data_IF_581873687707
#
_entry.id   IF_581873687707
#
_cell.length_a   1.000
_cell.length_b   1.000
_cell.length_c   1.000
_cell.angle_alpha   90.00
_cell.angle_beta   90.00
_cell.angle_gamma   90.00
#
_symmetry.space_group_name_H-M   'P 1'
#
loop_
_entity.id
_entity.type
_entity.pdbx_description
1 polymer ?
#
# COMPACT_ATOMS: atom_id res chain seq x y z
N UNK A 1 -13.56 7.42 -30.84
CA UNK A 1 -14.76 6.71 -29.94
C UNK A 1 -14.65 4.93 -29.64
N UNK A 2 -15.21 4.75 -31.16
CA UNK A 2 -15.16 3.76 -31.31
C UNK A 2 -14.35 2.25 -30.91
N UNK A 3 -13.24 2.92 -31.49
CA UNK A 3 -12.07 1.67 -31.13
C UNK A 3 -11.66 2.10 -29.68
N UNK A 4 -12.15 2.98 -28.37
CA UNK A 4 -11.86 3.50 -27.40
C UNK A 4 -12.67 2.52 -26.58
N UNK A 5 -14.08 2.31 -27.25
CA UNK A 5 -15.05 1.24 -26.57
C UNK A 5 -14.82 -0.27 -26.92
N UNK A 6 -14.25 -0.44 -28.24
CA UNK A 6 -14.01 -1.98 -28.60
C UNK A 6 -12.80 -2.65 -27.26
N UNK A 7 -11.56 -1.31 -27.25
CA UNK A 7 -10.58 -2.22 -26.51
C UNK A 7 -11.31 -1.75 -24.98
N UNK A 8 -11.86 -1.42 -24.72
CA UNK A 8 -12.37 -1.13 -22.86
C UNK A 8 -13.02 -2.73 -23.06
N UNK A 9 -13.81 -3.43 -23.93
CA UNK A 9 -15.27 -4.52 -23.87
C UNK A 9 -13.74 -5.54 -23.95
N UNK A 10 -12.99 -5.61 -24.86
CA UNK A 10 -11.86 -6.49 -24.98
C UNK A 10 -11.20 -6.69 -23.83
N UNK A 11 -10.88 -5.76 -22.67
CA UNK A 11 -10.15 -5.31 -21.32
C UNK A 11 -11.05 -6.21 -20.31
N UNK A 12 -12.65 -5.86 -20.58
CA UNK A 12 -13.41 -6.10 -20.04
C UNK A 12 -13.60 -7.66 -20.23
N UNK A 13 -13.85 -8.04 -20.78
CA UNK A 13 -14.38 -9.57 -21.53
C UNK A 13 -13.40 -10.23 -21.34
N UNK A 14 -12.13 -10.27 -21.61
CA UNK A 14 -11.09 -10.97 -20.78
C UNK A 14 -10.61 -10.98 -19.54
N UNK A 15 -11.13 -10.13 -18.24
CA UNK A 15 -10.97 -9.94 -17.28
C UNK A 15 -11.85 -10.84 -16.73
N UNK A 16 -13.42 -10.65 -17.40
CA UNK A 16 -14.60 -11.58 -16.97
C UNK A 16 -14.26 -12.73 -17.25
N UNK A 17 -13.55 -13.40 -18.02
CA UNK A 17 -13.23 -14.60 -18.69
C UNK A 17 -12.54 -15.22 -17.82
N UNK A 18 -11.02 -14.68 -17.50
CA UNK A 18 -10.87 -15.06 -16.45
C UNK A 18 -10.66 -15.38 -15.19
N UNK A 19 -11.11 -14.10 -14.74
CA UNK A 19 -11.70 -13.99 -13.26
C UNK A 19 -13.23 -14.08 -12.53
N UNK A 20 -13.56 -13.46 -13.61
CA UNK A 20 -15.13 -13.58 -13.17
C UNK A 20 -15.60 -14.87 -12.67
N UNK A 21 -15.52 -15.77 -13.46
CA UNK A 21 -15.82 -17.23 -12.47
C UNK A 21 -16.29 -17.24 -11.24
N UNK A 22 -15.22 -16.35 -10.28
CA UNK A 22 -14.90 -16.83 -9.40
C UNK A 22 -16.05 -15.85 -8.39
N UNK A 23 -15.87 -14.42 -8.93
CA UNK A 23 -17.46 -13.49 -8.68
C UNK A 23 -18.53 -14.39 -9.05
N UNK A 24 -19.09 -15.01 -10.15
CA UNK A 24 -19.96 -16.04 -9.98
C UNK A 24 -20.56 -16.99 -9.13
N UNK A 25 -19.17 -17.76 -8.64
CA UNK A 25 -19.38 -18.72 -7.99
C UNK A 25 -19.56 -18.42 -6.41
N UNK A 26 -19.30 -17.14 -6.03
CA UNK A 26 -19.57 -16.83 -5.03
C UNK A 26 -20.88 -16.26 -4.92
N UNK A 27 -21.25 -15.25 -5.94
CA UNK A 27 -22.65 -15.15 -5.97
C UNK A 27 -23.98 -16.31 -5.73
N UNK A 28 -23.70 -17.21 -6.64
CA UNK A 28 -24.48 -18.46 -6.60
C UNK A 28 -24.35 -19.25 -5.44
N UNK A 29 -23.53 -19.11 -4.59
CA UNK A 29 -23.26 -20.31 -3.37
C UNK A 29 -22.73 -19.79 -1.93
N UNK A 30 -22.98 -18.30 -2.20
CA UNK A 30 -23.23 -17.73 -0.94
C UNK A 30 -23.89 -16.04 -1.05
N UNK A 31 -24.39 -15.65 -2.07
CA UNK A 31 -25.60 -15.00 -2.34
C UNK A 31 -24.50 -13.79 -2.21
N UNK A 32 -23.16 -13.27 -2.61
CA UNK A 32 -22.07 -11.92 -2.79
C UNK A 32 -21.26 -12.25 -3.69
N UNK A 33 -21.11 -11.50 -4.23
CA UNK A 33 -19.82 -11.04 -5.23
C UNK A 33 -18.62 -10.77 -4.23
N UNK A 34 -18.12 -10.13 -3.30
CA UNK A 34 -17.34 -9.88 -2.57
C UNK A 34 -17.20 -10.53 -1.22
N UNK A 35 -16.21 -11.02 -1.01
CA UNK A 35 -16.17 -12.48 0.51
C UNK A 35 -14.73 -12.40 1.14
N UNK A 36 -15.29 -11.25 1.88
CA UNK A 36 -13.76 -10.78 2.91
C UNK A 36 -12.98 -11.80 3.57
N UNK A 37 -11.86 -11.75 4.18
CA UNK A 37 -11.01 -12.99 5.12
C UNK A 37 -11.74 -12.90 6.71
N UNK A 38 -12.55 -11.63 6.62
CA UNK A 38 -13.40 -11.21 7.93
C UNK A 38 -15.05 -11.80 7.52
N UNK A 39 -15.31 -12.14 6.51
CA UNK A 39 -16.72 -12.44 6.44
C UNK A 39 -17.24 -13.83 7.88
N UNK A 40 -18.62 -13.46 8.19
CA UNK A 40 -18.63 -14.49 9.43
C UNK A 40 -18.81 -16.01 8.41
N UNK A 41 -19.39 -15.99 7.27
CA UNK A 41 -19.73 -16.92 6.56
C UNK A 41 -18.57 -18.15 6.33
N UNK A 42 -17.54 -17.44 6.78
CA UNK A 42 -15.82 -18.05 7.03
C UNK A 42 -16.05 -19.01 7.90
N UNK A 43 -16.83 -18.99 8.78
CA UNK A 43 -16.64 -19.43 10.36
C UNK A 43 -15.64 -18.90 11.04
N UNK A 44 -14.74 -17.82 10.68
CA UNK A 44 -13.08 -17.36 11.48
C UNK A 44 -14.17 -16.48 12.66
N UNK A 45 -14.12 -16.37 13.76
CA UNK A 45 -14.44 -15.28 14.92
C UNK A 45 -12.95 -14.51 14.72
N UNK A 46 -12.81 -13.32 14.54
CA UNK A 46 -11.64 -12.19 14.83
C UNK A 46 -12.26 -11.40 15.88
N UNK A 47 -11.01 -12.01 16.73
CA UNK A 47 -10.99 -11.22 17.90
C UNK A 47 -9.55 -10.22 17.92
N UNK A 48 -9.73 -9.64 19.38
CA UNK A 48 -8.55 -8.94 19.58
C UNK A 48 -8.69 -8.34 20.43
N UNK A 49 -7.66 -8.13 21.69
CA UNK A 49 -6.91 -7.40 22.79
C UNK A 49 -7.78 -5.85 22.85
N UNK A 50 -8.25 -5.80 24.19
CA UNK A 50 -8.65 -4.09 24.26
C UNK A 50 -7.75 -3.36 24.21
N UNK A 51 -8.01 -2.22 23.42
CA UNK A 51 -7.43 -1.21 23.40
C UNK A 51 -6.66 -0.94 21.60
N UNK A 52 -7.94 -1.70 20.73
CA UNK A 52 -7.74 -1.37 19.38
C UNK A 52 -8.93 -0.20 19.31
N UNK A 53 -8.78 0.29 17.45
CA UNK A 53 -9.45 1.51 17.28
C UNK A 53 -9.48 2.81 18.19
N UNK A 54 -8.05 2.90 18.38
CA UNK A 54 -8.25 4.32 19.42
C UNK A 54 -8.06 5.22 18.41
N UNK A 55 -8.13 6.52 19.01
CA UNK A 55 -8.58 7.81 17.49
C UNK A 55 -7.10 8.12 17.76
N UNK A 56 -5.94 7.51 18.66
CA UNK A 56 -4.51 7.68 18.36
C UNK A 56 -3.99 7.12 17.60
N UNK A 57 -4.66 5.71 17.27
CA UNK A 57 -4.05 4.95 15.90
C UNK A 57 -4.25 5.62 14.71
N UNK A 58 -5.34 6.65 14.88
CA UNK A 58 -5.65 7.31 13.68
C UNK A 58 -4.87 8.55 12.94
N UNK A 59 -3.86 9.06 14.42
CA UNK A 59 -3.77 10.51 14.18
C UNK A 59 -2.09 9.72 14.02
N UNK A 60 -1.54 8.80 14.71
CA UNK A 60 0.49 8.65 15.19
C UNK A 60 0.44 8.25 14.12
N UNK A 61 2.27 8.69 13.98
CA UNK A 61 2.85 8.07 12.61
C UNK A 61 4.41 8.25 13.34
N UNK A 62 5.44 7.10 13.13
CA UNK A 62 6.63 7.66 13.27
C UNK A 62 7.12 6.30 14.11
N UNK A 63 6.45 5.61 14.86
CA UNK A 63 6.82 3.94 15.12
C UNK A 63 7.71 3.20 14.57
N UNK A 64 6.69 2.95 12.96
CA UNK A 64 7.93 2.33 11.47
C UNK A 64 8.97 3.10 11.28
N UNK A 65 9.05 4.28 11.88
CA UNK A 65 10.64 4.64 11.75
C UNK A 65 11.91 3.56 12.61
N UNK A 66 11.56 3.95 13.49
CA UNK A 66 12.24 3.43 14.72
C UNK A 66 12.01 1.71 14.93
N UNK A 67 10.79 1.28 14.69
CA UNK A 67 10.70 0.04 15.35
C UNK A 67 9.14 -0.55 14.28
N UNK A 68 9.89 -1.00 12.80
CA UNK A 68 9.20 -0.72 11.95
C UNK A 68 8.47 -2.70 11.72
N UNK A 69 8.95 -3.42 12.53
CA UNK A 69 8.40 -5.01 12.21
C UNK A 69 7.07 -4.83 13.51
N UNK A 70 6.34 -5.20 13.18
CA UNK A 70 4.41 -5.10 13.93
C UNK A 70 4.19 -3.87 14.45
N UNK A 71 4.71 -2.66 13.87
CA UNK A 71 4.33 -1.64 13.61
C UNK A 71 3.02 -1.02 13.48
N UNK A 72 2.11 -1.63 13.15
CA UNK A 72 0.27 -2.06 12.75
C UNK A 72 0.17 -1.83 14.42
N UNK A 73 0.48 -2.20 15.24
CA UNK A 73 -0.13 -1.92 16.51
C UNK A 73 -0.26 -0.64 16.98
N UNK A 74 0.82 0.28 16.50
CA UNK A 74 0.83 1.31 17.39
C UNK A 74 -0.32 2.27 16.22
N UNK A 75 0.01 1.87 15.07
CA UNK A 75 -1.38 2.96 14.16
C UNK A 75 -1.24 2.60 12.86
N UNK A 76 -2.13 2.51 11.71
CA UNK A 76 -2.66 3.12 10.80
C UNK A 76 -1.97 2.95 9.80
N UNK A 77 -1.22 4.40 9.57
CA UNK A 77 0.07 4.69 9.39
C UNK A 77 1.14 4.10 9.29
N UNK A 78 1.46 4.06 10.80
CA UNK A 78 2.64 2.97 10.33
C UNK A 78 2.64 1.65 10.53
N UNK A 79 1.19 1.23 9.97
CA UNK A 79 1.13 -0.02 9.37
C UNK A 79 1.38 -0.18 8.01
N UNK A 80 0.54 0.60 6.98
CA UNK A 80 0.47 0.94 6.07
C UNK A 80 2.13 1.34 5.50
N UNK A 81 3.07 2.18 6.08
CA UNK A 81 3.63 2.53 5.62
C UNK A 81 4.96 1.75 5.76
N UNK A 82 5.12 0.66 6.76
CA UNK A 82 6.04 -0.66 7.00
C UNK A 82 5.62 -1.70 5.83
N UNK A 83 4.80 -1.63 5.51
CA UNK A 83 4.05 -2.54 4.80
C UNK A 83 4.15 -2.11 3.34
N UNK A 84 4.25 -0.66 2.63
CA UNK A 84 4.60 -0.63 1.67
C UNK A 84 5.86 -0.86 0.99
N UNK A 85 6.97 -0.25 1.90
CA UNK A 85 8.27 -0.30 1.80
C UNK A 85 9.27 -1.58 2.49
N UNK A 86 8.65 -2.21 3.01
CA UNK A 86 9.46 -3.17 3.61
C UNK A 86 8.38 -4.52 4.22
N UNK A 87 9.01 -5.32 4.42
CA UNK A 87 7.99 -6.71 5.42
C UNK A 87 8.17 -6.18 6.66
N UNK A 88 7.06 -5.46 6.92
CA UNK A 88 6.79 -4.97 8.31
C UNK A 88 6.12 -6.02 9.14
N UNK A 89 5.73 -7.08 8.36
CA UNK A 89 4.86 -8.54 9.13
C UNK A 89 5.66 -9.77 9.04
N UNK A 90 6.90 -9.96 8.50
CA UNK A 90 7.74 -10.64 8.95
C UNK A 90 7.08 -11.78 7.41
N UNK A 91 6.44 -11.51 6.48
CA UNK A 91 6.03 -12.41 6.06
C UNK A 91 4.72 -13.12 6.08
N UNK A 92 4.29 -12.91 7.60
CA UNK A 92 2.87 -13.06 8.49
C UNK A 92 3.24 -14.22 8.99
N UNK A 93 4.92 -14.62 9.65
CA UNK A 93 4.93 -15.51 10.66
C UNK A 93 5.03 -15.11 11.38
N UNK A 94 4.82 -16.22 12.27
CA UNK A 94 4.70 -16.26 14.02
C UNK A 94 6.32 -15.90 14.25
N UNK A 95 6.25 -14.46 15.60
CA UNK A 95 7.14 -14.54 16.63
C UNK A 95 8.42 -16.04 16.78
N UNK A 96 7.47 -16.89 17.27
CA UNK A 96 8.21 -18.11 17.77
C UNK A 96 8.69 -19.51 16.73
N UNK A 97 8.59 -18.95 15.15
CA UNK A 97 9.05 -19.33 14.33
C UNK A 97 10.66 -18.83 13.95
N UNK A 98 11.78 -19.28 13.33
CA UNK A 98 12.45 -18.34 12.86
C UNK A 98 11.85 -17.51 11.72
N UNK A 99 12.14 -16.04 11.97
CA UNK A 99 11.64 -15.98 11.18
C UNK A 99 12.34 -15.58 9.12
N UNK A 100 12.01 -14.94 8.53
CA UNK A 100 12.24 -15.24 7.07
C UNK A 100 13.89 -14.62 6.76
N UNK A 101 14.24 -15.20 6.32
CA UNK A 101 15.60 -15.73 5.81
C UNK A 101 15.99 -13.61 4.83
N UNK A 102 15.22 -12.68 5.77
CA UNK A 102 16.26 -11.59 5.21
C UNK A 102 16.94 -11.32 5.53
N UNK A 103 17.77 -10.24 5.37
CA UNK A 103 18.87 -9.07 5.66
C UNK A 103 18.20 -8.09 6.48
N UNK A 104 17.98 -8.32 7.53
CA UNK A 104 17.13 -7.39 8.68
C UNK A 104 18.57 -5.90 8.72
N UNK A 105 19.56 -5.85 8.04
CA UNK A 105 20.21 -4.81 8.15
C UNK A 105 19.75 -3.78 7.68
N UNK A 106 19.39 -4.13 5.84
CA UNK A 106 19.25 -4.02 4.73
C UNK A 106 17.64 -3.59 5.09
N UNK A 107 16.86 -4.47 5.52
CA UNK A 107 15.54 -4.25 5.41
C UNK A 107 15.16 -3.31 6.38
N UNK A 108 15.49 -2.73 7.74
CA UNK A 108 15.31 -1.87 8.63
C UNK A 108 15.96 -0.41 8.19
N UNK A 109 17.04 -0.14 7.34
CA UNK A 109 17.42 0.65 6.95
C UNK A 109 16.46 1.43 6.10
N UNK A 110 15.49 0.22 4.80
CA UNK A 110 14.81 0.92 4.25
C UNK A 110 13.19 1.56 4.70
N UNK A 111 13.51 1.51 6.34
CA UNK A 111 12.35 2.52 6.74
C UNK A 111 12.93 4.22 7.12
N UNK A 112 13.76 4.26 6.98
CA UNK A 112 13.76 5.96 6.11
C UNK A 112 14.61 6.36 5.04
N UNK A 113 15.06 5.36 4.07
CA UNK A 113 15.29 5.68 2.60
C UNK A 113 14.05 5.89 1.75
N UNK A 114 13.10 5.14 2.45
CA UNK A 114 11.80 5.24 1.67
C UNK A 114 10.68 6.15 2.40
N UNK A 115 11.10 7.30 3.30
CA UNK A 115 10.54 8.56 3.15
C UNK A 115 10.60 9.50 1.98
N UNK A 116 11.61 9.29 1.31
CA UNK A 116 11.75 10.35 0.02
C UNK A 116 10.97 9.37 -0.89
N UNK A 117 11.16 8.20 -1.33
CA UNK A 117 9.47 7.98 -2.31
C UNK A 117 8.09 8.32 -1.41
N UNK A 118 7.93 8.67 -0.44
CA UNK A 118 6.51 8.40 0.29
C UNK A 118 6.82 9.87 0.28
N UNK A 119 7.24 10.96 0.56
CA UNK A 119 7.50 11.85 0.16
C UNK A 119 6.71 12.57 -1.08
N UNK A 120 7.83 12.26 -2.01
CA UNK A 120 7.17 12.07 -3.48
C UNK A 120 5.90 12.11 -3.65
N UNK A 121 5.39 10.51 -3.41
CA UNK A 121 3.73 10.20 -2.97
C UNK A 121 2.84 11.88 -2.67
N UNK A 122 3.12 12.21 -1.97
CA UNK A 122 2.32 12.67 -1.13
C UNK A 122 2.43 14.25 -2.27
N UNK A 123 3.47 14.75 -2.39
CA UNK A 123 3.69 15.82 -3.10
C UNK A 123 3.05 15.87 -4.13
N UNK A 124 2.99 14.77 -4.74
CA UNK A 124 2.60 14.03 -5.96
C UNK A 124 1.27 14.85 -5.79
N UNK A 125 0.04 14.13 -5.23
CA UNK A 125 -0.79 14.22 -4.50
C UNK A 125 -1.71 15.72 -4.66
N UNK A 126 -0.47 16.44 -3.74
CA UNK A 126 -0.71 17.78 -3.76
C UNK A 126 -0.67 18.87 -4.93
N UNK A 127 0.09 18.29 -5.64
CA UNK A 127 0.45 18.99 -7.43
C UNK A 127 -1.03 18.16 -8.09
N UNK A 128 -1.44 17.01 -7.94
CA UNK A 128 -2.76 16.59 -8.77
C UNK A 128 -4.14 17.24 -8.08
N UNK A 129 -4.10 17.67 -6.60
CA UNK A 129 -5.55 18.04 -6.52
C UNK A 129 -5.12 19.46 -6.45
N UNK A 130 -3.90 20.56 -6.17
CA UNK A 130 -3.87 22.32 -6.34
C UNK A 130 -3.03 22.77 -7.69
N UNK A 131 -2.39 21.97 -8.41
CA UNK A 131 -2.34 22.56 -9.55
C UNK A 131 -3.43 23.23 -10.89
N UNK A 132 -4.06 24.17 -11.50
CA UNK A 132 -4.35 24.43 -12.06
C UNK A 132 -4.43 23.61 -13.03
N UNK A 133 -2.57 23.13 -13.85
CA UNK A 133 -2.69 22.13 -14.78
C UNK A 133 -3.04 20.90 -14.34
N UNK A 134 -3.63 20.49 -13.73
CA UNK A 134 -3.71 18.76 -13.28
C UNK A 134 -4.73 18.49 -14.59
N UNK A 135 -3.97 16.52 -14.85
CA UNK A 135 -4.42 16.06 -15.45
C UNK A 135 -5.63 14.97 -14.80
N UNK A 136 -6.09 14.64 -15.83
CA UNK A 136 -7.47 13.54 -15.53
C UNK A 136 -6.82 12.39 -15.21
N UNK A 137 -5.85 11.68 -15.43
CA UNK A 137 -5.23 10.54 -14.72
C UNK A 137 -4.66 10.44 -13.37
N UNK A 138 -4.08 12.35 -13.46
CA UNK A 138 -3.58 12.39 -11.81
C UNK A 138 -4.51 12.51 -10.98
N UNK A 139 -6.00 12.96 -11.28
CA UNK A 139 -6.64 12.80 -10.14
C UNK A 139 -7.56 11.80 -10.16
N UNK A 140 -7.59 10.65 -10.93
CA UNK A 140 -8.17 9.56 -11.28
C UNK A 140 -7.18 9.14 -10.25
N UNK A 141 -6.13 9.17 -10.14
CA UNK A 141 -4.85 8.02 -9.15
C UNK A 141 -5.12 8.70 -7.91
N UNK A 142 -5.31 9.79 -7.40
CA UNK A 142 -5.72 10.40 -6.51
C UNK A 142 -6.54 9.92 -5.79
N UNK A 143 -7.71 9.46 -6.04
CA UNK A 143 -9.55 9.33 -6.50
C UNK A 143 -9.16 7.47 -6.11
N UNK A 144 -8.54 6.82 -6.51
CA UNK A 144 -8.19 5.43 -6.43
C UNK A 144 -7.48 5.00 -5.37
N UNK A 145 -6.71 5.96 -4.71
CA UNK A 145 -5.19 5.47 -3.78
C UNK A 145 -7.00 6.35 -2.65
N UNK A 146 -7.29 7.34 -2.20
CA UNK A 146 -8.83 7.75 -1.59
C UNK A 146 -9.50 6.99 -1.26
N UNK A 147 -10.23 6.18 -2.17
CA UNK A 147 -10.57 5.16 -1.96
C UNK A 147 -10.13 3.30 -1.07
N UNK A 148 -8.97 3.19 -1.59
CA UNK A 148 -8.51 2.51 -0.85
C UNK A 148 -8.77 2.58 1.06
N UNK A 149 -7.82 3.99 1.00
CA UNK A 149 -7.63 4.26 1.99
C UNK A 149 -8.42 4.38 3.15
N UNK A 150 -9.76 4.51 2.49
CA UNK A 150 -11.13 4.47 3.31
C UNK A 150 -11.60 3.38 3.34
N UNK A 151 -11.49 2.39 2.67
CA UNK A 151 -11.50 0.94 2.51
C UNK A 151 -10.70 0.45 3.55
N UNK A 152 -9.47 0.89 4.02
CA UNK A 152 -8.70 0.26 4.96
C UNK A 152 -8.99 0.69 6.34
N UNK A 153 -9.24 2.07 6.10
CA UNK A 153 -9.75 2.73 7.35
C UNK A 153 -10.99 1.86 7.80
N UNK A 154 -12.43 1.67 7.36
CA UNK A 154 -13.49 1.00 7.68
C UNK A 154 -13.00 0.03 8.17
N UNK A 155 -12.63 -1.09 7.27
CA UNK A 155 -11.56 -2.10 7.93
C UNK A 155 -10.91 -2.23 8.93
N UNK A 156 -10.23 -1.72 8.97
CA UNK A 156 -9.66 -1.56 10.78
C UNK A 156 -10.78 -1.03 11.88
N UNK A 157 -11.78 0.07 11.42
CA UNK A 157 -12.97 0.00 12.41
C UNK A 157 -13.35 -1.06 12.87
N UNK A 158 -14.16 -1.78 11.73
CA UNK A 158 -14.62 -3.07 11.41
C UNK A 158 -14.35 -4.11 11.83
N UNK A 159 -13.12 -4.63 11.54
CA UNK A 159 -12.35 -6.29 12.24
C UNK A 159 -11.55 -6.19 13.14
N UNK A 160 -11.61 -6.73 14.30
CA UNK A 160 -10.39 -7.01 15.23
C UNK A 160 -9.47 -7.58 14.97
N UNK A 161 -8.44 -7.23 14.10
CA UNK A 161 -7.46 -7.73 13.50
C UNK A 161 -6.18 -6.95 13.35
N UNK A 162 -5.02 -7.35 14.39
CA UNK A 162 -4.08 -6.18 14.13
C UNK A 162 -3.66 -5.81 13.01
N UNK A 163 -3.65 -6.96 11.85
CA UNK A 163 -3.03 -6.79 10.65
C UNK A 163 -3.37 -6.60 9.58
N UNK A 164 -4.90 -5.52 9.99
CA UNK A 164 -5.58 -5.23 8.96
C UNK A 164 -5.20 -4.13 8.05
N UNK A 165 -4.36 -3.52 8.13
CA UNK A 165 -4.01 -1.79 7.50
C UNK A 165 -2.90 -2.62 6.32
N UNK A 166 -2.75 -3.24 5.68
CA UNK A 166 -1.81 -3.42 4.67
C UNK A 166 -1.26 -2.85 3.43
N UNK A 167 -0.74 -2.16 3.27
CA UNK A 167 -0.33 -1.79 1.99
C UNK A 167 -0.16 -2.95 0.49
N UNK A 168 -0.31 -4.05 0.96
CA UNK A 168 -0.41 -5.05 -0.05
C UNK A 168 -1.90 -5.44 -0.91
N UNK A 169 -2.88 -4.60 -0.27
CA UNK A 169 -4.13 -4.60 -0.23
C UNK A 169 -4.15 -3.51 -1.72
N UNK A 170 -3.03 -2.41 -1.92
CA UNK A 170 -3.07 -1.68 -2.76
C UNK A 170 -2.19 -1.90 -4.17
N UNK A 171 -1.27 -2.76 -3.97
CA UNK A 171 -0.89 -3.14 -5.28
C UNK A 171 -0.89 -3.63 -6.39
N UNK A 172 -2.77 -3.34 -6.96
CA UNK A 172 -3.16 -3.04 -8.03
C UNK A 172 -3.17 -1.32 -8.45
N UNK A 173 -2.71 -0.53 -7.16
CA UNK A 173 -2.60 0.56 -7.38
C UNK A 173 -1.03 1.21 -7.57
N UNK A 174 -0.27 0.13 -7.94
CA UNK A 174 1.41 0.20 -7.72
C UNK A 174 1.41 1.57 -9.48
N UNK A 175 0.82 1.50 -10.59
CA UNK A 175 0.56 2.43 -11.56
C UNK A 175 0.10 4.05 -10.71
N UNK A 176 -0.98 4.31 -10.31
CA UNK A 176 -1.18 5.42 -9.59
C UNK A 176 -0.17 5.96 -8.60
N UNK A 177 0.09 4.85 -7.58
CA UNK A 177 1.60 5.44 -6.99
C UNK A 177 2.69 6.02 -7.83
N UNK A 178 3.03 5.46 -9.12
CA UNK A 178 4.12 5.86 -10.02
C UNK A 178 3.83 7.39 -10.66
N UNK A 179 2.67 7.44 -11.16
CA UNK A 179 1.81 8.76 -11.46
C UNK A 179 2.00 9.65 -10.66
N UNK A 180 1.76 9.17 -9.19
CA UNK A 180 1.97 10.56 -8.34
C UNK A 180 3.48 10.81 -7.69
N UNK A 181 4.12 9.70 -7.53
CA UNK A 181 5.56 10.00 -7.20
C UNK A 181 6.48 10.54 -8.58
N UNK A 182 5.88 10.61 -9.79
CA UNK A 182 6.89 10.99 -10.78
C UNK A 182 6.54 12.91 -10.24
N UNK A 183 5.25 13.50 -10.76
CA UNK A 183 4.88 14.44 -10.08
C UNK A 183 5.45 15.32 -9.06
N UNK A 184 5.90 14.29 -7.93
CA UNK A 184 6.17 15.13 -6.80
C UNK A 184 8.18 14.95 -6.85
N UNK A 185 8.45 14.05 -7.73
CA UNK A 185 10.14 13.55 -8.32
C UNK A 185 10.57 15.17 -9.30
N UNK A 186 9.57 15.59 -9.79
CA UNK A 186 9.55 16.63 -10.42
C UNK A 186 9.93 17.97 -10.18
N UNK A 187 9.14 18.23 -8.67
CA UNK A 187 9.34 19.33 -7.32
C UNK A 187 10.91 19.00 -6.70
N UNK A 188 10.93 17.67 -6.19
CA UNK A 188 12.08 17.18 -5.66
C UNK A 188 13.16 17.79 -5.99
N UNK A 189 13.51 17.28 -7.48
CA UNK A 189 14.38 17.42 -8.38
C UNK A 189 14.80 18.60 -9.28
N UNK A 190 14.00 19.69 -9.21
CA UNK A 190 13.97 20.98 -9.71
C UNK A 190 15.39 21.98 -9.98
N UNK A 191 16.08 21.70 -8.34
CA UNK A 191 17.62 22.29 -8.41
C UNK A 191 18.71 21.36 -8.42
N UNK A 192 19.47 21.29 -9.12
CA UNK A 192 20.64 20.50 -9.42
C UNK A 192 21.38 19.70 -8.32
N UNK A 193 21.36 20.27 -7.40
CA UNK A 193 22.08 19.99 -5.72
C UNK A 193 20.77 18.75 -5.64
N UNK A 194 19.51 19.37 -5.00
CA UNK A 194 18.58 18.28 -4.79
C UNK A 194 18.14 17.22 -5.90
N UNK A 195 18.63 17.27 -6.92
CA UNK A 195 18.57 16.62 -8.01
C UNK A 195 19.82 14.93 -7.83
N UNK A 196 20.78 15.57 -7.48
CA UNK A 196 21.72 14.92 -7.47
C UNK A 196 21.56 13.98 -5.53
N UNK A 197 21.01 14.28 -4.89
CA UNK A 197 20.96 13.81 -3.82
C UNK A 197 19.66 12.74 -3.47
N UNK A 198 18.53 13.45 -4.59
CA UNK A 198 17.38 12.51 -4.76
C UNK A 198 17.92 11.53 -5.53
N UNK A 199 18.65 11.20 -6.62
CA UNK A 199 18.71 10.15 -7.18
C UNK A 199 19.96 9.05 -6.18
N UNK A 200 20.52 9.81 -5.38
CA UNK A 200 21.92 9.15 -4.75
C UNK A 200 20.98 8.58 -3.91
N UNK A 201 19.89 8.59 -2.78
CA UNK A 201 19.50 8.58 -2.06
C UNK A 201 18.11 6.96 -2.73
N UNK A 202 17.79 7.52 -4.02
CA UNK A 202 17.11 6.27 -4.57
C UNK A 202 17.47 4.96 -5.07
N UNK A 203 18.72 5.41 -5.70
CA UNK A 203 19.73 4.50 -5.50
C UNK A 203 20.09 3.61 -4.76
N UNK A 204 20.29 4.07 -3.33
CA UNK A 204 20.69 3.74 -2.14
C UNK A 204 19.53 2.91 -1.71
N UNK A 205 18.39 2.79 -1.69
CA UNK A 205 16.85 2.48 -1.13
C UNK A 205 16.70 1.73 -2.46
N UNK A 206 16.85 1.24 -3.74
CA UNK A 206 16.99 0.25 -4.32
C UNK A 206 17.84 -0.70 -4.33
N UNK A 207 18.84 -0.25 -4.07
CA UNK A 207 20.36 -1.19 -3.92
C UNK A 207 20.16 -2.24 -2.34
N UNK A 208 19.42 -1.15 -1.60
CA UNK A 208 18.84 -2.07 -0.09
C UNK A 208 17.73 -2.50 -0.29
N UNK A 209 16.91 -2.22 -0.73
CA UNK A 209 15.97 -3.16 -1.41
C UNK A 209 16.24 -4.55 -1.65
N UNK A 210 16.69 -4.56 -2.60
CA UNK A 210 17.52 -5.68 -3.48
C UNK A 210 18.44 -6.72 -2.53
N UNK A 211 19.54 -5.73 -1.57
CA UNK A 211 19.70 -6.69 -0.69
C UNK A 211 19.42 -7.45 0.30
N UNK A 212 18.34 -6.47 0.65
CA UNK A 212 17.16 -6.76 1.94
C UNK A 212 16.84 -8.41 1.56
N UNK A 213 16.56 -9.14 0.37
CA UNK A 213 15.61 -9.74 0.36
C UNK A 213 16.18 -10.86 -0.95
N UNK A 214 17.29 -10.41 -1.36
CA UNK A 214 18.25 -11.77 -2.48
C UNK A 214 19.88 -11.73 -1.66
N UNK A 215 20.14 -11.16 -0.82
CA UNK A 215 21.29 -11.47 -0.14
C UNK A 215 20.73 -12.23 1.28
N UNK A 216 20.69 -13.39 1.31
CA UNK A 216 20.62 -13.77 3.36
C UNK A 216 21.66 -14.66 3.64
#
# INVERSE_FOLDING_TARGET
>A
MVLSIQRIALVLGVASLVAGWYYWRNWTQMGQFFIGGWDPSRGIVWWQDPGFRTLRQFFSFGESLFYPIYSAIAGVWDSLYSTLWMDGFLSGQDPHYEGPPWNYGFLLSSAWLSLLPSTAILLGIGVALFKPTRTQGALFSVSCIFVYVAAILYLFLTVPIYTTAKATYTLGLIPCYAVLSAGGFEILTARPLLRAIVYGIVACWAVDVYLAYFIC
#
